data_IF_266810932059
#
_entry.id   IF_266810932059
#
_cell.length_a   1.000
_cell.length_b   1.000
_cell.length_c   1.000
_cell.angle_alpha   90.00
_cell.angle_beta   90.00
_cell.angle_gamma   90.00
#
_symmetry.space_group_name_H-M   'P 1'
#
loop_
_entity.id
_entity.type
_entity.pdbx_description
1 polymer ?
#
# COMPACT_ATOMS: atom_id res chain seq x y z
N UNK A 1 33.42 29.95 -46.13
CA UNK A 1 33.76 28.65 -46.41
C UNK A 1 32.94 27.54 -45.90
N UNK A 2 31.83 27.08 -46.83
CA UNK A 2 30.34 26.77 -46.89
C UNK A 2 30.97 25.22 -46.95
N UNK A 3 30.95 24.44 -45.57
CA UNK A 3 31.09 23.02 -45.74
C UNK A 3 29.58 22.43 -45.53
N UNK A 4 28.62 21.69 -46.21
CA UNK A 4 27.71 21.13 -46.54
C UNK A 4 27.70 19.53 -46.40
N UNK A 5 27.16 19.58 -45.08
CA UNK A 5 27.15 17.85 -44.60
C UNK A 5 25.86 17.13 -45.13
N UNK A 6 25.93 15.99 -46.06
CA UNK A 6 25.03 15.42 -46.83
C UNK A 6 24.09 14.35 -46.14
N UNK A 7 22.73 14.34 -46.03
CA UNK A 7 21.62 13.54 -45.45
C UNK A 7 21.76 12.28 -45.94
N UNK A 8 22.21 10.94 -45.17
CA UNK A 8 21.69 9.53 -45.68
C UNK A 8 20.75 9.15 -45.03
N UNK A 9 19.34 9.09 -45.70
CA UNK A 9 18.32 8.42 -45.62
C UNK A 9 18.10 6.90 -45.78
N UNK A 10 18.66 5.92 -45.08
CA UNK A 10 19.19 4.33 -45.45
C UNK A 10 17.55 3.82 -44.29
N UNK A 11 16.21 3.55 -45.48
CA UNK A 11 14.71 2.63 -44.80
C UNK A 11 15.74 1.39 -45.13
N UNK A 12 15.43 0.49 -44.07
CA UNK A 12 15.12 -0.93 -43.77
C UNK A 12 13.84 -1.34 -42.97
N UNK A 13 12.64 -1.58 -43.85
CA UNK A 13 11.98 -2.25 -42.93
C UNK A 13 12.55 -3.97 -43.21
N UNK A 14 12.34 -4.10 -41.87
CA UNK A 14 12.06 -5.72 -41.97
C UNK A 14 11.05 -6.14 -40.69
N UNK A 15 9.61 -6.67 -41.23
CA UNK A 15 8.71 -7.24 -40.55
C UNK A 15 9.22 -8.32 -39.75
N UNK A 16 8.96 -9.15 -38.70
CA UNK A 16 8.73 -9.94 -37.71
C UNK A 16 7.49 -10.06 -37.16
N UNK A 17 6.64 -10.57 -38.16
CA UNK A 17 5.23 -11.19 -37.32
C UNK A 17 5.44 -12.02 -35.88
N UNK A 18 5.50 -11.85 -34.79
CA UNK A 18 5.30 -12.70 -33.80
C UNK A 18 4.01 -13.20 -33.59
N UNK A 19 3.60 -14.47 -33.76
CA UNK A 19 2.96 -14.97 -32.92
C UNK A 19 2.68 -15.39 -31.42
N UNK A 20 1.58 -14.66 -30.94
CA UNK A 20 1.44 -14.65 -29.77
C UNK A 20 0.56 -16.07 -29.32
N UNK A 21 0.83 -16.88 -28.77
CA UNK A 21 0.61 -17.94 -28.04
C UNK A 21 0.31 -17.94 -26.99
N UNK A 22 -1.36 -17.83 -26.82
CA UNK A 22 -2.10 -17.83 -25.40
C UNK A 22 -2.37 -18.98 -24.60
N UNK A 23 -1.20 -19.36 -23.81
CA UNK A 23 -0.76 -20.18 -22.92
C UNK A 23 -1.79 -19.73 -21.59
N UNK A 24 -3.21 -20.69 -21.87
CA UNK A 24 -4.20 -20.17 -20.29
C UNK A 24 -3.48 -21.45 -19.11
N UNK A 25 -2.99 -20.44 -18.37
CA UNK A 25 -3.07 -21.46 -17.18
C UNK A 25 -4.07 -21.08 -16.18
N UNK A 26 -4.72 -22.10 -15.89
CA UNK A 26 -5.88 -22.44 -15.22
C UNK A 26 -5.09 -22.74 -14.07
N UNK A 27 -5.01 -21.70 -12.90
CA UNK A 27 -5.17 -22.20 -11.63
C UNK A 27 -6.16 -22.43 -10.99
N UNK A 28 -6.08 -23.89 -10.58
CA UNK A 28 -7.23 -24.24 -9.75
C UNK A 28 -7.22 -23.87 -8.37
N UNK A 29 -7.85 -23.08 -7.66
CA UNK A 29 -8.04 -22.63 -6.17
C UNK A 29 -9.04 -24.31 -5.89
N UNK A 30 -7.82 -24.96 -4.89
CA UNK A 30 -8.46 -26.07 -4.09
C UNK A 30 -9.10 -25.43 -2.98
N UNK A 31 -10.29 -25.24 -2.62
CA UNK A 31 -10.95 -24.73 -1.31
C UNK A 31 -11.01 -26.31 -1.01
N UNK A 32 -10.42 -26.28 0.69
CA UNK A 32 -10.77 -26.99 1.79
C UNK A 32 -12.05 -27.86 1.27
N UNK A 33 -12.70 -28.79 1.50
CA UNK A 33 -13.84 -29.11 1.07
C UNK A 33 -14.98 -29.28 2.99
N UNK A 34 -16.50 -28.68 2.42
CA UNK A 34 -17.17 -29.14 3.15
C UNK A 34 -17.68 -30.61 2.93
N UNK A 35 -17.56 -31.62 3.88
CA UNK A 35 -17.74 -33.19 4.11
C UNK A 35 -19.65 -33.08 3.61
N UNK A 36 -20.07 -33.51 2.42
CA UNK A 36 -21.21 -34.17 2.29
C UNK A 36 -21.93 -34.79 3.05
N UNK A 37 -23.75 -34.31 2.86
CA UNK A 37 -24.73 -34.81 3.17
C UNK A 37 -24.84 -36.09 2.32
N UNK A 38 -25.28 -37.42 3.03
CA UNK A 38 -25.96 -38.38 2.13
C UNK A 38 -27.47 -38.21 2.36
N UNK A 39 -28.31 -38.47 1.34
CA UNK A 39 -29.67 -38.58 1.69
C UNK A 39 -29.82 -39.65 2.50
N UNK A 40 -30.68 -39.95 3.18
CA UNK A 40 -31.63 -41.51 3.16
C UNK A 40 -32.88 -40.94 4.16
N UNK A 41 -33.66 -41.16 3.23
CA UNK A 41 -35.18 -41.18 4.03
C UNK A 41 -35.56 -41.66 5.24
N UNK A 42 -36.45 -41.53 5.70
CA UNK A 42 -37.59 -42.20 6.90
C UNK A 42 -37.94 -41.67 8.35
N UNK A 43 -39.26 -41.13 8.25
CA UNK A 43 -40.56 -41.29 8.70
C UNK A 43 -40.65 -41.08 10.02
N UNK A 44 -41.46 -39.65 10.69
CA UNK A 44 -42.44 -40.10 11.85
C UNK A 44 -41.57 -40.33 13.22
N UNK A 45 -42.01 -39.36 14.48
CA UNK A 45 -41.81 -39.73 15.67
C UNK A 45 -42.55 -38.18 16.38
N UNK A 46 -43.80 -37.73 17.02
CA UNK A 46 -43.99 -36.90 17.79
C UNK A 46 -43.41 -37.21 19.16
N UNK A 47 -42.95 -36.18 20.21
CA UNK A 47 -42.99 -36.72 21.49
C UNK A 47 -42.59 -35.07 22.06
N UNK A 48 -43.37 -34.44 22.75
CA UNK A 48 -43.77 -33.52 24.02
C UNK A 48 -42.17 -33.07 24.65
N UNK A 49 -42.27 -31.81 25.56
CA UNK A 49 -42.02 -31.99 26.74
C UNK A 49 -40.69 -31.69 27.85
N UNK A 50 -41.24 -30.78 28.20
CA UNK A 50 -40.34 -29.97 28.87
C UNK A 50 -39.61 -30.54 30.24
N UNK A 51 -38.42 -30.28 30.85
CA UNK A 51 -38.46 -29.80 32.35
C UNK A 51 -37.09 -28.83 32.52
N UNK A 52 -37.56 -27.92 33.15
CA UNK A 52 -36.36 -27.33 34.39
C UNK A 52 -35.56 -28.08 34.79
N UNK A 53 -34.40 -27.74 35.41
CA UNK A 53 -33.73 -28.39 36.64
C UNK A 53 -32.52 -27.23 36.82
N UNK A 54 -32.72 -26.77 38.53
CA UNK A 54 -31.70 -26.23 38.99
C UNK A 54 -31.30 -27.68 39.85
N UNK A 55 -29.89 -26.86 39.96
CA UNK A 55 -28.86 -28.05 40.82
C UNK A 55 -27.21 -26.90 41.14
N UNK A 56 -26.99 -26.67 42.54
CA UNK A 56 -25.83 -25.94 43.26
C UNK A 56 -25.26 -27.02 43.61
N UNK A 57 -23.75 -26.84 44.13
CA UNK A 57 -23.04 -27.50 44.75
C UNK A 57 -21.59 -28.18 44.03
N UNK A 58 -20.93 -28.40 44.60
CA UNK A 58 -20.15 -27.50 45.93
C UNK A 58 -18.69 -28.79 45.93
N UNK A 59 -17.87 -27.59 46.31
CA UNK A 59 -16.54 -28.34 46.60
C UNK A 59 -15.08 -29.08 46.47
N UNK A 60 -14.25 -28.82 46.13
CA UNK A 60 -12.63 -29.13 46.41
C UNK A 60 -11.78 -29.69 46.22
N UNK A 61 -10.60 -29.82 45.50
CA UNK A 61 -10.23 -31.19 45.82
C UNK A 61 -8.49 -30.07 44.89
N UNK A 62 -7.62 -30.03 46.17
CA UNK A 62 -6.49 -29.37 46.22
C UNK A 62 -5.16 -30.78 45.47
N UNK A 63 -4.96 -30.26 44.02
CA UNK A 63 -3.66 -30.81 43.73
C UNK A 63 -2.39 -29.81 43.29
N UNK A 64 -1.18 -29.67 43.66
CA UNK A 64 0.03 -29.49 43.51
C UNK A 64 0.41 -30.45 42.52
N UNK A 65 1.16 -29.21 41.46
CA UNK A 65 1.99 -29.66 40.46
C UNK A 65 2.63 -29.20 39.36
N UNK A 66 2.88 -27.76 39.02
CA UNK A 66 4.17 -27.55 38.24
C UNK A 66 3.71 -26.88 36.92
N UNK A 67 4.06 -25.99 36.90
CA UNK A 67 4.40 -24.70 36.02
C UNK A 67 4.45 -25.31 34.19
N UNK A 68 3.73 -25.20 33.79
CA UNK A 68 3.52 -25.45 32.42
C UNK A 68 3.05 -23.87 31.43
N UNK A 69 3.97 -22.68 31.33
CA UNK A 69 3.85 -21.15 30.59
C UNK A 69 2.57 -21.06 29.67
N UNK A 70 1.11 -20.84 30.48
CA UNK A 70 0.07 -20.99 30.03
C UNK A 70 0.65 -19.19 28.46
N UNK A 71 0.54 -19.55 27.95
CA UNK A 71 0.25 -18.58 26.73
C UNK A 71 -1.43 -18.39 26.67
N UNK A 72 -1.41 -17.65 27.60
CA UNK A 72 -2.81 -16.64 27.31
C UNK A 72 -3.49 -16.62 25.70
N UNK A 73 -4.85 -17.13 25.42
CA UNK A 73 -5.20 -17.57 24.44
C UNK A 73 -5.93 -16.45 24.26
N UNK A 74 -5.23 -15.80 22.84
CA UNK A 74 -5.83 -14.68 22.56
C UNK A 74 -7.59 -14.26 22.75
N UNK A 75 -7.26 -13.18 23.32
CA UNK A 75 -9.14 -12.46 23.45
C UNK A 75 -9.40 -12.76 22.27
N UNK A 76 -10.81 -12.96 22.29
CA UNK A 76 -11.78 -12.99 21.16
C UNK A 76 -11.94 -11.54 20.91
N UNK A 77 -11.72 -11.59 19.45
CA UNK A 77 -11.38 -10.50 18.79
C UNK A 77 -12.58 -9.36 18.94
N UNK A 78 -12.82 -8.34 19.38
CA UNK A 78 -13.73 -7.39 19.13
C UNK A 78 -13.92 -7.10 18.30
N UNK A 79 -15.36 -7.65 17.34
CA UNK A 79 -15.49 -7.11 16.16
C UNK A 79 -15.62 -5.03 16.12
N UNK A 80 -14.84 -4.61 15.63
CA UNK A 80 -15.11 -3.22 15.92
C UNK A 80 -16.53 -3.30 15.31
N UNK A 81 -17.51 -2.67 15.11
CA UNK A 81 -18.73 -2.31 14.39
C UNK A 81 -18.22 -1.17 13.35
N UNK A 82 -18.49 -1.45 11.90
CA UNK A 82 -18.27 -0.57 10.87
C UNK A 82 -18.65 0.91 11.51
N UNK A 83 -17.73 1.89 11.01
CA UNK A 83 -17.85 3.21 11.56
C UNK A 83 -18.87 3.82 11.32
N UNK A 84 -19.48 4.55 11.39
CA UNK A 84 -21.13 5.80 11.46
C UNK A 84 -20.71 6.10 10.21
N UNK A 85 -22.12 6.22 9.23
CA UNK A 85 -21.51 6.82 7.73
C UNK A 85 -21.28 8.12 7.91
N UNK A 86 -21.48 9.04 8.47
CA UNK A 86 -21.50 10.38 8.55
C UNK A 86 -21.90 11.04 7.33
N UNK A 87 -21.41 11.61 7.11
CA UNK A 87 -21.63 12.55 5.44
C UNK A 87 -21.91 12.24 4.41
N UNK A 88 -22.88 11.91 3.41
CA UNK A 88 -22.29 11.17 2.37
C UNK A 88 -22.50 11.71 1.23
N UNK A 89 -21.49 11.90 -0.06
CA UNK A 89 -21.27 12.56 -1.41
C UNK A 89 -22.45 11.90 -1.89
N UNK A 90 -22.93 12.58 -3.33
CA UNK A 90 -24.20 12.36 -4.22
C UNK A 90 -23.42 12.24 -5.58
N UNK A 91 -23.61 10.89 -5.70
CA UNK A 91 -23.39 10.63 -7.37
C UNK A 91 -22.00 10.78 -7.65
N UNK A 92 -21.54 11.01 -8.26
CA UNK A 92 -19.53 11.58 -8.84
C UNK A 92 -19.16 12.50 -8.17
N UNK A 93 -19.62 13.24 -7.20
CA UNK A 93 -19.07 14.32 -6.22
C UNK A 93 -17.92 13.65 -6.08
N UNK A 94 -16.76 14.79 -5.31
CA UNK A 94 -15.59 14.11 -4.59
C UNK A 94 -15.96 13.36 -3.63
N UNK A 95 -15.29 12.34 -3.24
CA UNK A 95 -15.54 11.63 -1.42
C UNK A 95 -15.30 13.23 -0.55
N UNK A 96 -16.60 13.06 0.54
CA UNK A 96 -16.38 13.78 1.48
C UNK A 96 -15.41 13.25 2.82
N UNK A 97 -15.42 14.32 3.58
CA UNK A 97 -13.85 14.35 4.52
C UNK A 97 -14.90 12.85 5.84
N UNK A 98 -15.62 12.37 6.11
CA UNK A 98 -16.41 11.78 6.58
C UNK A 98 -16.10 10.21 5.86
N UNK A 99 -16.61 10.35 4.34
CA UNK A 99 -16.13 9.07 3.73
C UNK A 99 -14.95 8.52 3.23
N UNK A 100 -13.98 9.89 3.82
CA UNK A 100 -12.66 10.01 3.80
C UNK A 100 -12.10 8.78 4.78
N UNK A 101 -12.26 8.94 5.76
CA UNK A 101 -12.35 8.47 7.30
C UNK A 101 -13.04 6.97 7.25
N UNK A 102 -14.12 6.85 6.85
CA UNK A 102 -14.45 5.36 6.67
C UNK A 102 -14.03 4.69 6.14
N UNK A 103 -13.63 5.16 4.68
CA UNK A 103 -12.81 4.07 3.45
C UNK A 103 -11.68 3.94 4.23
N UNK A 104 -11.06 4.56 5.01
CA UNK A 104 -9.65 4.04 5.59
C UNK A 104 -9.55 3.03 6.21
N UNK A 105 -10.86 3.34 7.20
CA UNK A 105 -10.67 2.56 8.54
C UNK A 105 -11.71 0.59 8.22
N UNK A 106 -12.12 0.79 6.78
CA UNK A 106 -12.98 0.19 6.49
C UNK A 106 -11.82 -1.01 5.34
N UNK A 107 -10.89 -0.24 4.60
CA UNK A 107 -10.09 -0.51 3.90
C UNK A 107 -8.74 -1.47 4.70
N UNK A 108 -8.55 -1.44 6.21
CA UNK A 108 -7.73 -1.65 7.02
C UNK A 108 -7.56 -2.54 7.65
N UNK A 109 -7.49 -3.92 7.80
CA UNK A 109 -7.43 -5.13 9.13
C UNK A 109 -6.79 -4.70 9.98
N UNK A 110 -7.42 -5.33 11.09
CA UNK A 110 -6.14 -5.14 12.59
C UNK A 110 -5.21 -6.08 12.13
N UNK A 111 -4.99 -7.41 11.46
CA UNK A 111 -3.64 -8.19 11.03
C UNK A 111 -3.27 -7.16 10.20
N UNK A 112 -3.74 -6.80 8.94
CA UNK A 112 -2.89 -5.91 7.75
C UNK A 112 -2.09 -4.93 9.07
N UNK A 113 -3.27 -3.80 9.22
CA UNK A 113 -2.29 -2.96 10.38
C UNK A 113 -1.23 -3.52 10.86
N UNK A 114 -1.35 -4.82 11.70
CA UNK A 114 -0.19 -5.22 12.36
C UNK A 114 1.07 -6.29 11.88
N UNK A 115 0.65 -6.58 11.01
CA UNK A 115 1.89 -6.95 9.99
C UNK A 115 2.55 -6.00 9.16
N UNK A 116 1.68 -4.97 8.51
CA UNK A 116 2.64 -3.86 7.56
C UNK A 116 3.49 -3.07 8.33
N UNK A 117 4.62 -2.01 7.43
CA UNK A 117 5.11 -1.38 7.91
C UNK A 117 4.83 -0.43 6.43
N UNK A 118 4.98 1.47 7.29
CA UNK A 118 5.18 2.61 6.56
C UNK A 118 6.37 2.74 6.33
N UNK A 119 6.80 3.98 5.63
CA UNK A 119 8.10 4.77 5.08
C UNK A 119 9.05 5.07 5.97
N UNK A 120 8.53 5.30 7.45
CA UNK A 120 9.15 5.42 8.84
C UNK A 120 9.75 4.02 9.32
N UNK A 121 8.69 2.55 9.15
CA UNK A 121 8.96 1.45 9.51
C UNK A 121 8.54 1.08 10.93
N UNK A 122 7.02 2.38 10.72
CA UNK A 122 6.22 2.18 12.21
C UNK A 122 4.89 1.14 11.90
N UNK A 123 3.89 0.85 12.53
CA UNK A 123 3.17 -0.66 11.85
C UNK A 123 2.02 0.74 11.15
N UNK A 124 1.34 -0.38 10.17
CA UNK A 124 0.51 -0.36 9.28
C UNK A 124 1.06 0.09 7.93
N UNK A 125 0.89 -0.41 6.80
CA UNK A 125 1.39 0.10 5.28
C UNK A 125 0.98 1.53 5.20
N UNK A 126 2.28 2.12 4.30
CA UNK A 126 2.00 3.85 4.17
C UNK A 126 0.38 3.94 3.16
N UNK A 127 -0.42 4.95 3.88
CA UNK A 127 -1.33 5.54 3.12
C UNK A 127 -0.85 6.41 1.96
N UNK A 128 -1.07 5.97 0.53
CA UNK A 128 -0.94 6.80 -0.56
C UNK A 128 -2.04 7.62 -0.92
N UNK A 129 -3.34 6.70 -1.31
CA UNK A 129 -4.47 7.78 -2.11
C UNK A 129 -5.53 7.10 -1.17
N UNK A 130 -6.39 8.09 -1.27
CA UNK A 130 -8.16 7.62 -1.41
C UNK A 130 -9.13 8.37 -2.69
N UNK A 131 -9.36 7.57 -3.50
CA UNK A 131 -10.30 8.02 -4.77
C UNK A 131 -11.15 7.76 -4.53
N UNK A 132 -12.55 8.67 -5.01
CA UNK A 132 -13.84 7.44 -5.68
C UNK A 132 -13.82 6.82 -6.93
N UNK A 133 -13.97 5.24 -6.81
CA UNK A 133 -13.72 4.51 -7.95
C UNK A 133 -14.02 5.12 -9.40
N UNK A 134 -13.37 4.97 -10.50
CA UNK A 134 -14.69 4.77 -11.60
C UNK A 134 -16.05 3.56 -11.96
N UNK A 135 -16.63 4.06 -12.58
CA UNK A 135 -17.49 3.06 -13.05
C UNK A 135 -17.29 2.01 -13.18
N UNK A 136 -18.01 0.39 -13.51
CA UNK A 136 -17.79 -0.21 -14.16
C UNK A 136 -18.06 -0.29 -15.45
N UNK A 137 -18.29 -0.70 -16.29
CA UNK A 137 -19.04 -0.29 -17.71
C UNK A 137 -19.96 -0.72 -18.17
N UNK A 138 -20.50 -1.38 -16.98
CA UNK A 138 -22.11 -1.94 -17.01
C UNK A 138 -22.70 -1.11 -16.21
N UNK A 139 -21.90 -0.33 -15.14
CA UNK A 139 -22.84 0.70 -14.69
C UNK A 139 -23.00 2.26 -15.24
N UNK A 140 -22.19 2.43 -16.45
CA UNK A 140 -22.36 3.76 -16.70
C UNK A 140 -23.78 4.53 -16.96
N UNK A 141 -24.98 3.34 -17.12
CA UNK A 141 -25.67 3.77 -17.25
C UNK A 141 -27.28 3.40 -16.60
N UNK A 142 -26.66 3.16 -15.25
CA UNK A 142 -27.41 2.67 -14.06
C UNK A 142 -27.44 4.55 -13.19
N UNK A 143 -28.75 4.87 -13.48
CA UNK A 143 -29.17 6.03 -12.74
C UNK A 143 -28.82 6.30 -11.59
N UNK A 144 -28.75 4.97 -10.83
CA UNK A 144 -28.30 4.91 -9.25
C UNK A 144 -27.05 3.85 -9.12
N UNK A 145 -25.47 4.33 -9.48
CA UNK A 145 -24.77 2.78 -9.34
C UNK A 145 -23.81 3.51 -8.23
N UNK A 146 -23.78 2.08 -7.53
CA UNK A 146 -23.04 2.12 -6.27
C UNK A 146 -22.24 3.21 -6.53
N UNK A 147 -21.96 3.39 -4.95
CA UNK A 147 -20.41 4.64 -4.78
C UNK A 147 -19.53 3.55 -3.83
N UNK A 148 -18.31 3.76 -5.08
CA UNK A 148 -17.11 2.72 -4.29
C UNK A 148 -15.66 4.09 -3.87
N UNK A 149 -15.22 3.99 -3.39
CA UNK A 149 -13.86 4.63 -3.05
C UNK A 149 -12.55 3.17 -2.97
N UNK A 150 -11.69 3.52 -3.66
CA UNK A 150 -10.40 3.28 -4.36
C UNK A 150 -9.15 3.70 -2.81
N UNK A 151 -9.15 2.66 -2.24
CA UNK A 151 -7.78 3.41 -1.40
C UNK A 151 -6.39 2.14 -1.75
N UNK A 152 -5.33 3.12 -1.73
CA UNK A 152 -3.67 2.45 -2.04
C UNK A 152 -2.75 2.84 -0.98
N UNK A 153 -2.44 1.69 -0.79
CA UNK A 153 -1.22 1.44 0.47
C UNK A 153 -0.02 0.64 -0.23
N UNK A 154 1.01 1.11 0.10
CA UNK A 154 2.53 0.70 -0.03
C UNK A 154 2.64 -0.06 1.51
N UNK A 155 3.10 -1.41 1.67
CA UNK A 155 3.54 -1.71 2.43
C UNK A 155 5.19 -2.15 2.35
N UNK A 156 5.71 -1.53 3.16
CA UNK A 156 7.42 -1.41 3.20
C UNK A 156 7.89 -2.93 3.84
N UNK A 157 7.41 -3.68 4.40
CA UNK A 157 7.98 -4.75 4.85
C UNK A 157 7.89 -5.83 3.85
N UNK A 158 7.00 -5.66 2.81
CA UNK A 158 6.42 -6.79 1.66
C UNK A 158 7.07 -6.21 0.11
N UNK A 159 7.02 -5.09 0.05
CA UNK A 159 7.74 -3.80 -1.22
C UNK A 159 6.19 -4.05 -2.16
N UNK A 160 5.28 -4.29 -1.49
CA UNK A 160 3.43 -4.77 -2.25
C UNK A 160 2.92 -3.08 -2.07
N UNK A 161 2.33 -2.73 -3.38
CA UNK A 161 1.20 -1.79 -4.05
C UNK A 161 -0.17 -2.76 -3.39
N UNK A 162 -1.03 -2.33 -2.03
CA UNK A 162 -1.86 -2.90 -1.93
C UNK A 162 -3.06 -1.32 -1.77
N UNK A 163 -4.21 -2.19 -2.89
CA UNK A 163 -5.47 -1.53 -3.25
C UNK A 163 -6.79 -1.88 -3.26
N UNK A 164 -7.70 -1.31 -2.66
CA UNK A 164 -8.84 -1.87 -1.67
C UNK A 164 -10.28 -1.06 -2.74
N UNK A 165 -10.70 -1.79 -3.30
CA UNK A 165 -12.05 -1.11 -3.26
C UNK A 165 -13.12 -1.62 -2.39
N UNK A 166 -14.16 0.12 -1.68
CA UNK A 166 -14.60 -0.27 -0.90
C UNK A 166 -15.83 0.56 -1.30
N UNK A 167 -17.18 -0.61 -0.84
CA UNK A 167 -18.66 0.44 -1.41
C UNK A 167 -19.29 1.16 -0.34
N UNK A 168 -18.95 1.97 -0.22
CA UNK A 168 -19.27 3.15 0.59
C UNK A 168 -20.92 2.91 1.06
N UNK A 169 -21.91 2.43 0.23
CA UNK A 169 -23.34 2.05 0.58
C UNK A 169 -23.58 1.17 1.30
N UNK A 170 -22.66 -0.03 1.69
CA UNK A 170 -22.81 -1.50 2.34
C UNK A 170 -21.45 -1.25 3.07
N UNK A 171 -20.31 -0.69 3.28
CA UNK A 171 -19.21 -0.46 3.93
C UNK A 171 -18.86 -1.91 4.04
N UNK A 172 -18.35 -2.55 2.80
CA UNK A 172 -17.58 -3.68 2.73
C UNK A 172 -16.45 -3.36 1.21
N UNK A 173 -15.50 -4.54 1.49
CA UNK A 173 -14.32 -4.42 0.52
C UNK A 173 -14.54 -5.38 -0.19
N UNK A 174 -15.37 -4.60 -1.78
CA UNK A 174 -15.23 -5.86 -2.62
C UNK A 174 -14.12 -6.35 -3.25
N UNK A 175 -13.13 -5.01 -3.47
CA UNK A 175 -12.08 -6.05 -4.09
C UNK A 175 -10.71 -5.96 -3.45
N UNK A 176 -9.98 -6.42 -3.35
CA UNK A 176 -8.34 -6.23 -2.99
C UNK A 176 -7.06 -6.55 -3.60
N UNK A 177 -6.25 -6.07 -4.31
CA UNK A 177 -5.05 -6.45 -4.62
C UNK A 177 -4.02 -6.34 -4.01
N UNK A 178 -3.03 -6.89 -4.22
CA UNK A 178 -1.37 -6.59 -3.95
C UNK A 178 -0.39 -6.94 -5.25
N UNK A 179 -0.05 -5.99 -5.07
CA UNK A 179 0.75 -6.04 -6.96
C UNK A 179 2.67 -5.60 -6.23
N UNK A 180 3.81 -6.59 -6.74
CA UNK A 180 4.95 -6.24 -6.28
C UNK A 180 5.29 -5.06 -7.76
N UNK A 181 6.49 -4.62 -7.63
CA UNK A 181 7.03 -3.97 -8.61
C UNK A 181 6.23 -2.69 -9.33
N UNK A 182 4.87 -2.65 -9.18
CA UNK A 182 4.24 -1.26 -9.07
C UNK A 182 3.99 0.06 -8.10
N UNK A 183 4.28 1.11 -8.46
CA UNK A 183 5.16 2.00 -7.66
C UNK A 183 4.37 3.45 -8.38
N UNK A 184 3.08 3.38 -7.32
CA UNK A 184 2.74 5.25 -7.87
C UNK A 184 3.43 6.30 -7.44
N UNK A 185 3.44 7.59 -7.57
CA UNK A 185 4.15 8.71 -7.09
C UNK A 185 3.90 8.68 -6.02
N UNK A 186 5.21 9.32 -4.97
CA UNK A 186 5.34 9.35 -3.45
C UNK A 186 4.54 10.27 -3.23
N UNK A 187 4.38 10.56 -1.90
CA UNK A 187 3.78 10.86 -0.95
C UNK A 187 4.36 12.10 -0.75
N UNK A 188 3.91 12.96 0.03
CA UNK A 188 4.30 13.90 0.76
C UNK A 188 5.09 13.97 2.23
N UNK A 189 4.37 12.42 2.98
CA UNK A 189 5.49 12.07 3.64
C UNK A 189 6.62 11.04 3.16
N UNK A 190 6.27 10.49 1.97
CA UNK A 190 7.60 10.04 1.57
C UNK A 190 8.98 10.97 1.33
N UNK A 191 8.20 11.65 0.31
CA UNK A 191 9.56 12.71 0.06
C UNK A 191 9.70 13.61 1.23
N UNK A 192 9.08 14.06 2.33
CA UNK A 192 9.88 14.18 3.51
C UNK A 192 10.83 13.32 4.19
N UNK A 193 10.37 11.92 4.18
CA UNK A 193 11.28 10.72 4.84
C UNK A 193 12.26 10.77 4.04
N UNK A 194 12.56 10.59 2.75
CA UNK A 194 13.67 10.55 1.67
C UNK A 194 14.69 12.03 1.87
N UNK A 195 13.47 13.02 2.80
CA UNK A 195 14.77 14.10 2.43
C UNK A 195 15.76 14.12 4.38
N UNK A 196 14.92 13.29 4.79
CA UNK A 196 15.45 12.90 6.37
C UNK A 196 16.16 12.12 6.48
N UNK A 197 16.68 11.16 5.31
CA UNK A 197 17.57 10.32 5.30
C UNK A 197 18.83 11.21 4.56
N UNK A 198 18.59 11.33 3.59
CA UNK A 198 19.28 12.35 2.85
C UNK A 198 20.35 13.22 3.77
N UNK A 199 19.23 13.74 4.91
CA UNK A 199 20.01 14.97 5.90
C UNK A 199 21.21 14.14 6.72
N UNK A 200 20.48 12.99 7.54
CA UNK A 200 21.32 11.89 8.14
C UNK A 200 22.22 11.52 7.51
N UNK A 201 22.32 11.63 6.11
CA UNK A 201 23.34 10.70 5.65
C UNK A 201 25.04 11.68 4.51
N UNK A 202 26.01 11.06 4.76
CA UNK A 202 27.39 12.04 4.76
C UNK A 202 27.04 12.35 2.95
N UNK A 203 26.30 11.71 2.45
CA UNK A 203 25.77 11.99 1.00
C UNK A 203 25.22 13.24 0.54
N UNK A 204 24.26 14.04 2.10
CA UNK A 204 23.77 15.09 2.09
C UNK A 204 24.36 16.21 2.32
N UNK A 205 25.56 16.22 2.84
CA UNK A 205 26.80 16.90 2.94
C UNK A 205 26.92 18.26 2.40
N UNK A 206 26.71 17.74 0.42
CA UNK A 206 26.07 18.68 -0.85
C UNK A 206 25.39 19.65 -0.15
N UNK A 207 23.95 19.21 0.31
CA UNK A 207 22.55 19.95 0.42
C UNK A 207 23.07 20.61 1.79
N UNK A 208 22.74 20.55 2.64
CA UNK A 208 23.54 21.00 3.33
C UNK A 208 24.66 22.23 3.42
N UNK A 209 25.21 22.13 2.80
CA UNK A 209 26.17 22.73 2.60
C UNK A 209 25.54 24.11 1.67
N UNK A 210 25.24 23.99 0.80
CA UNK A 210 23.97 24.80 -0.55
C UNK A 210 23.33 25.37 0.45
N UNK A 211 22.42 24.55 1.14
CA UNK A 211 21.25 25.17 1.97
C UNK A 211 21.99 26.68 2.69
N UNK A 212 23.31 26.26 3.37
CA UNK A 212 23.91 27.51 4.27
C UNK A 212 24.84 28.18 3.74
N UNK A 213 25.37 28.18 2.49
CA UNK A 213 25.75 29.42 1.74
C UNK A 213 24.03 30.08 1.02
N UNK A 214 23.62 29.64 0.66
CA UNK A 214 22.01 30.14 0.21
C UNK A 214 21.32 30.97 1.31
N UNK A 215 21.15 30.08 2.41
CA UNK A 215 20.71 30.72 3.91
C UNK A 215 21.30 31.72 4.97
N UNK A 216 22.87 31.40 4.88
CA UNK A 216 23.51 31.53 6.19
C UNK A 216 22.89 31.21 7.29
N UNK A 217 22.65 29.60 7.51
CA UNK A 217 21.81 29.26 8.93
C UNK A 217 22.06 27.50 8.14
N UNK A 218 22.28 26.78 9.19
CA UNK A 218 22.74 25.36 8.89
C UNK A 218 21.01 24.48 8.58
N UNK A 219 20.87 23.70 7.55
CA UNK A 219 19.93 23.15 7.21
C UNK A 219 19.96 21.68 8.12
N UNK A 220 18.67 21.65 8.62
CA UNK A 220 18.18 20.74 9.96
C UNK A 220 17.41 19.43 10.16
N UNK A 221 16.21 20.23 9.06
CA UNK A 221 15.44 19.34 9.02
C UNK A 221 14.47 19.16 7.37
N UNK A 222 14.00 18.76 6.82
CA UNK A 222 13.14 18.39 5.96
C UNK A 222 12.09 19.94 5.72
N UNK A 223 11.79 19.89 6.91
CA UNK A 223 10.95 20.97 6.69
C UNK A 223 11.18 22.72 6.48
N UNK A 224 12.25 22.61 6.41
CA UNK A 224 12.92 24.11 5.95
C UNK A 224 12.96 23.87 4.22
N UNK A 225 12.72 22.82 3.86
CA UNK A 225 12.61 22.87 2.15
C UNK A 225 11.02 22.30 1.94
N UNK A 226 10.94 22.95 0.48
CA UNK A 226 9.67 22.67 -0.55
C UNK A 226 10.43 21.18 -1.09
N UNK A 227 10.04 20.18 -0.96
CA UNK A 227 10.40 19.20 -1.67
C UNK A 227 9.22 18.29 -2.54
N UNK A 228 9.57 18.15 -3.67
CA UNK A 228 8.89 16.79 -4.40
C UNK A 228 9.46 15.60 -4.97
N UNK A 229 8.94 15.00 -5.25
CA UNK A 229 9.83 13.60 -5.68
C UNK A 229 9.42 12.36 -6.93
N UNK A 230 10.10 12.22 -7.41
CA UNK A 230 9.55 10.70 -8.33
C UNK A 230 10.02 9.68 -8.25
N UNK A 231 9.55 8.95 -8.54
CA UNK A 231 9.92 7.02 -8.68
C UNK A 231 10.98 6.75 -9.64
N UNK A 232 12.31 6.64 -8.75
CA UNK A 232 13.53 6.01 -9.69
C UNK A 232 13.40 4.58 -9.65
N UNK A 233 13.65 4.15 -11.07
CA UNK A 233 13.79 2.49 -10.85
C UNK A 233 15.18 2.29 -12.15
N UNK A 234 15.84 1.24 -11.62
CA UNK A 234 17.20 0.72 -12.34
C UNK A 234 17.45 0.12 -13.60
N UNK A 235 15.79 0.16 -14.08
CA UNK A 235 15.54 -0.88 -15.20
C UNK A 235 15.74 -0.01 -16.71
N UNK A 236 15.92 1.30 -16.22
CA UNK A 236 16.24 2.47 -17.20
C UNK A 236 17.68 2.83 -17.13
N UNK A 237 18.49 2.21 -16.36
CA UNK A 237 20.23 2.99 -16.12
C UNK A 237 20.83 2.32 -16.88
N UNK A 238 21.70 2.63 -17.23
CA UNK A 238 22.93 1.64 -17.53
C UNK A 238 24.43 1.11 -16.77
N UNK A 239 24.04 1.86 -15.49
CA UNK A 239 25.21 1.97 -14.33
C UNK A 239 24.42 2.62 -13.26
N UNK A 240 23.90 1.19 -12.09
CA UNK A 240 23.66 1.38 -11.08
C UNK A 240 24.47 1.06 -9.77
N UNK A 241 24.53 1.98 -9.30
CA UNK A 241 25.17 2.04 -7.89
C UNK A 241 24.67 0.59 -6.86
N UNK A 242 25.49 -0.07 -6.59
CA UNK A 242 25.12 -0.75 -5.90
C UNK A 242 24.05 -1.02 -4.79
N UNK A 243 24.33 0.21 -4.03
CA UNK A 243 23.27 0.66 -2.98
C UNK A 243 22.01 0.62 -3.55
N UNK A 244 21.81 0.76 -4.86
CA UNK A 244 20.34 0.94 -5.52
C UNK A 244 20.22 -0.18 -6.58
N UNK A 245 21.04 -1.07 -6.46
CA UNK A 245 20.15 -2.71 -7.37
C UNK A 245 19.01 -2.72 -7.15
N UNK A 246 18.42 -2.78 -5.87
CA UNK A 246 16.99 -3.19 -5.91
C UNK A 246 15.62 -1.80 -6.29
N UNK A 247 15.94 -0.97 -6.51
CA UNK A 247 15.13 0.14 -6.72
C UNK A 247 14.59 -0.33 -8.08
N UNK A 248 12.87 -0.28 -7.95
CA UNK A 248 12.07 -0.69 -8.91
C UNK A 248 11.54 -2.41 -8.06
N UNK A 249 12.15 -2.92 -7.38
CA UNK A 249 11.41 -3.87 -6.63
C UNK A 249 11.21 -2.92 -5.05
N UNK A 250 12.33 -2.71 -4.74
CA UNK A 250 12.14 -1.65 -3.82
C UNK A 250 11.50 -0.19 -3.95
N UNK A 251 11.22 0.55 -3.28
CA UNK A 251 10.12 1.67 -3.78
C UNK A 251 11.55 2.62 -3.22
N UNK A 252 12.05 3.47 -4.40
CA UNK A 252 13.06 4.27 -4.58
C UNK A 252 12.36 5.80 -5.17
N UNK A 253 13.02 6.77 -4.21
CA UNK A 253 12.54 7.52 -5.13
C UNK A 253 13.85 8.97 -5.08
N UNK A 254 13.60 9.69 -5.65
CA UNK A 254 14.65 10.54 -6.29
C UNK A 254 13.88 12.56 -6.02
N UNK A 255 14.30 12.90 -5.65
CA UNK A 255 13.96 14.27 -4.98
C UNK A 255 14.43 15.54 -5.74
N UNK A 256 13.63 16.34 -5.96
CA UNK A 256 14.06 17.70 -6.26
C UNK A 256 13.16 18.54 -4.71
N UNK A 257 14.42 19.44 -4.12
CA UNK A 257 14.55 20.61 -3.55
C UNK A 257 14.83 21.96 -3.71
N UNK A 258 14.13 22.68 -2.84
CA UNK A 258 13.66 24.17 -3.55
C UNK A 258 14.45 24.79 -1.61
N UNK A 259 14.55 25.71 -1.76
CA UNK A 259 14.28 26.74 -0.01
C UNK A 259 13.29 27.59 0.13
N UNK A 260 12.71 27.54 1.35
CA UNK A 260 11.74 27.98 1.28
C UNK A 260 11.93 29.58 1.09
N UNK A 261 11.17 29.93 0.10
CA UNK A 261 10.79 31.60 -0.02
C UNK A 261 12.92 31.80 -0.49
N UNK A 262 13.23 30.77 -1.12
CA UNK A 262 14.72 30.86 -1.66
C UNK A 262 15.21 29.92 -3.02
N UNK A 263 16.21 29.93 -3.19
CA UNK A 263 16.62 29.19 -4.38
C UNK A 263 16.33 27.52 -4.29
N UNK A 264 16.03 27.17 -5.70
CA UNK A 264 16.95 25.24 -5.65
C UNK A 264 18.02 25.45 -5.41
N UNK A 265 17.88 23.39 -4.94
CA UNK A 265 19.27 23.28 -4.77
C UNK A 265 19.40 21.90 -5.27
N UNK A 266 20.62 21.56 -6.23
CA UNK A 266 20.70 20.52 -7.09
C UNK A 266 20.64 18.65 -5.78
N UNK A 267 19.83 18.01 -6.18
CA UNK A 267 19.39 16.90 -5.23
C UNK A 267 19.51 15.68 -6.67
N UNK A 268 19.95 16.11 -7.89
CA UNK A 268 19.25 15.09 -8.84
C UNK A 268 20.09 14.05 -8.84
N UNK A 269 21.19 14.24 -8.64
CA UNK A 269 22.22 12.84 -8.41
C UNK A 269 22.11 12.08 -7.06
N UNK A 270 20.71 12.25 -6.28
CA UNK A 270 20.88 11.25 -4.92
C UNK A 270 19.61 10.99 -5.20
N UNK A 271 19.51 9.59 -4.81
CA UNK A 271 18.30 8.71 -4.63
C UNK A 271 18.30 8.29 -3.30
N UNK A 272 16.83 7.45 -3.00
CA UNK A 272 16.98 7.40 -1.55
C UNK A 272 15.87 6.01 -1.81
N UNK A 273 16.81 5.06 -1.24
CA UNK A 273 15.69 3.67 -1.56
C UNK A 273 15.08 3.44 -0.58
N UNK A 274 14.33 3.98 -0.09
CA UNK A 274 12.68 4.08 1.36
C UNK A 274 12.63 3.14 1.80
N UNK A 275 12.54 1.55 0.90
CA UNK A 275 12.53 0.38 1.53
C UNK A 275 13.53 -0.04 2.04
N UNK A 276 15.14 -0.08 1.89
CA UNK A 276 16.29 -0.08 2.37
C UNK A 276 16.56 0.77 3.39
N UNK A 277 15.86 1.93 3.70
CA UNK A 277 16.19 3.30 3.97
C UNK A 277 17.66 3.81 3.84
N UNK A 278 18.24 3.47 2.80
CA UNK A 278 20.14 4.28 2.29
C UNK A 278 19.74 4.95 1.24
N UNK A 279 21.04 6.10 1.03
CA UNK A 279 20.53 6.90 -0.21
C UNK A 279 21.99 6.24 -0.92
N UNK A 280 21.95 6.76 -2.28
CA UNK A 280 23.02 6.25 -3.36
C UNK A 280 23.18 7.55 -4.11
N UNK A 281 24.14 7.61 -4.61
CA UNK A 281 24.20 8.65 -6.03
C UNK A 281 24.55 8.32 -7.52
N UNK A 282 24.06 8.42 -7.97
CA UNK A 282 24.04 8.41 -9.47
C UNK A 282 25.05 9.38 -10.10
N UNK A 283 25.87 9.04 -11.34
CA UNK A 283 26.64 9.69 -12.04
C UNK A 283 26.03 10.33 -13.26
#
# INVERSE_FOLDING_TARGET
MHQTVRRHLGKMMAGAAIAVTATAVMIGVTLPGQAGADESTGARGAGSAAAAGTGQGGQQGAGTGQDAAGGEAPAPGVVEGAPADGEKGIGRDPLTDDELKRVEKLAMTRAQFAGGRDVEGDRGPQHLSTNLSELEPSEVDDPTPPRRAEVSFYDYKTDELVTRTVNLDTGKVERADALKGVQPSPTPKENREATELILASPLGDGLKKDYKDAMGKPLTSADQLWVNGGIYRVDREEQVPAALSKCGVHRCVRITSKVKNGPWIDTRDLVVDLSARTVGRIG
#
